data_IF_752280881987
#
_entry.id   IF_752280881987
#
_cell.length_a   1.000
_cell.length_b   1.000
_cell.length_c   1.000
_cell.angle_alpha   90.00
_cell.angle_beta   90.00
_cell.angle_gamma   90.00
#
_symmetry.space_group_name_H-M   'P 1'
#
loop_
_entity.id
_entity.type
_entity.pdbx_description
1 polymer ?
#
# COMPACT_ATOMS: atom_id res chain seq x y z
N UNK A 1 -3.00 -3.31 15.09
CA UNK A 1 -4.10 -3.02 13.80
C UNK A 1 -5.39 -3.63 13.65
N UNK A 2 -6.32 -2.82 13.30
CA UNK A 2 -7.25 -3.20 13.39
C UNK A 2 -7.69 -3.43 11.18
N UNK A 3 -8.36 -4.37 10.66
CA UNK A 3 -9.36 -4.15 9.47
C UNK A 3 -9.76 -2.64 9.43
N UNK A 4 -9.87 -2.20 8.01
CA UNK A 4 -10.00 -0.67 7.31
C UNK A 4 -11.87 -1.42 7.54
N UNK A 5 -12.36 -0.89 8.19
CA UNK A 5 -14.16 -0.77 8.39
C UNK A 5 -14.79 0.67 7.82
N UNK A 6 -13.97 2.03 8.17
CA UNK A 6 -14.50 3.20 7.93
C UNK A 6 -13.15 3.54 7.43
N UNK A 7 -13.42 5.08 6.71
CA UNK A 7 -12.00 5.64 5.96
C UNK A 7 -11.36 6.22 7.32
N UNK A 8 -11.89 6.72 8.58
CA UNK A 8 -11.20 6.46 9.36
C UNK A 8 -9.84 5.62 9.94
N UNK A 9 -10.27 4.50 9.65
CA UNK A 9 -9.58 3.32 10.51
C UNK A 9 -7.88 3.55 9.32
N UNK A 10 -8.04 4.07 7.87
CA UNK A 10 -6.86 4.59 7.27
C UNK A 10 -5.67 5.29 7.76
N UNK A 11 -6.13 5.89 8.96
CA UNK A 11 -5.35 6.93 9.24
C UNK A 11 -4.41 5.93 10.40
N UNK A 12 -5.36 4.79 10.89
CA UNK A 12 -4.25 3.80 12.36
C UNK A 12 -3.64 3.01 11.01
N UNK A 13 -4.09 2.58 9.74
CA UNK A 13 -3.25 1.82 8.85
C UNK A 13 -1.91 3.06 8.42
N UNK A 14 -2.06 3.84 8.33
CA UNK A 14 -0.73 4.99 7.70
C UNK A 14 0.27 4.82 8.90
N UNK A 15 -0.70 4.47 10.22
CA UNK A 15 0.87 5.04 11.29
C UNK A 15 1.22 3.90 11.76
N UNK A 16 0.58 2.52 11.08
CA UNK A 16 1.05 1.60 11.67
C UNK A 16 1.26 0.75 10.35
N UNK A 17 1.87 1.35 9.53
CA UNK A 17 2.15 0.26 8.48
C UNK A 17 3.40 -0.30 8.10
N UNK A 18 5.00 0.56 9.06
CA UNK A 18 5.62 0.26 8.62
C UNK A 18 5.61 -1.54 9.95
N UNK A 19 4.49 -2.11 10.02
CA UNK A 19 4.55 -3.38 11.25
C UNK A 19 3.88 -4.37 9.83
N UNK A 20 3.47 -4.03 8.56
CA UNK A 20 3.02 -4.87 8.10
C UNK A 20 3.82 -4.92 6.68
N UNK A 21 4.14 -4.07 6.53
CA UNK A 21 5.02 -3.37 5.12
C UNK A 21 7.05 -4.38 5.59
N UNK A 22 7.42 -4.47 4.43
CA UNK A 22 8.65 -5.19 4.43
C UNK A 22 9.81 -3.68 4.17
N UNK A 23 10.94 -3.99 4.77
CA UNK A 23 11.59 -2.77 4.54
C UNK A 23 12.65 -3.03 3.26
N UNK A 24 13.33 -2.21 2.72
CA UNK A 24 14.20 -2.05 1.62
C UNK A 24 15.19 -1.15 1.62
N UNK A 25 16.04 -1.59 2.65
CA UNK A 25 17.60 -0.90 3.04
C UNK A 25 18.53 0.17 2.00
N UNK A 26 18.05 -0.68 0.52
CA UNK A 26 19.07 0.39 -0.07
C UNK A 26 18.00 1.53 -0.80
N UNK A 27 16.64 1.57 -1.10
CA UNK A 27 15.35 2.20 -1.29
C UNK A 27 15.23 3.05 0.37
N UNK A 28 15.79 3.02 1.31
CA UNK A 28 15.67 3.20 2.37
C UNK A 28 14.40 3.38 2.48
N UNK A 29 13.18 2.77 2.42
CA UNK A 29 11.70 2.84 2.07
C UNK A 29 10.97 1.53 2.44
N UNK A 30 9.92 1.74 2.80
CA UNK A 30 8.89 0.63 3.51
C UNK A 30 7.98 0.45 2.38
N UNK A 31 7.66 -0.89 2.02
CA UNK A 31 6.61 -1.33 0.98
C UNK A 31 6.19 -2.32 1.12
N UNK A 32 4.92 -2.44 0.73
CA UNK A 32 3.69 -3.32 0.99
C UNK A 32 3.21 -4.00 -0.85
N UNK A 33 3.16 -4.84 -0.91
CA UNK A 33 3.02 -5.51 -2.18
C UNK A 33 1.64 -6.12 -2.11
N UNK A 34 0.36 -5.24 -3.08
CA UNK A 34 -1.05 -6.30 -3.45
C UNK A 34 -1.45 -6.56 -4.30
N UNK A 35 -2.35 -7.05 -4.91
CA UNK A 35 -2.62 -7.67 -5.91
C UNK A 35 -3.69 -6.36 -7.21
N UNK A 36 -2.94 -6.25 -8.06
CA UNK A 36 -4.15 -5.11 -8.88
C UNK A 36 -4.71 -5.85 -9.46
N UNK A 37 -5.99 -6.02 -8.87
CA UNK A 37 -7.08 -6.88 -9.64
C UNK A 37 -8.24 -6.71 -11.17
N UNK A 38 -7.48 -5.13 -11.38
CA UNK A 38 -8.09 -4.56 -12.53
C UNK A 38 -7.20 -4.95 -13.70
N UNK A 39 -5.76 -4.92 -13.20
CA UNK A 39 -5.33 -4.87 -14.42
C UNK A 39 -3.96 -6.24 -14.58
N UNK A 40 -4.59 -7.12 -13.47
CA UNK A 40 -3.76 -8.40 -13.65
C UNK A 40 -2.11 -8.22 -13.57
N UNK A 41 -2.17 -7.87 -11.97
CA UNK A 41 -0.46 -7.18 -11.84
C UNK A 41 -0.60 -6.93 -10.50
N UNK A 42 0.44 -6.38 -9.87
CA UNK A 42 0.41 -5.92 -8.22
C UNK A 42 1.00 -4.64 -8.59
N UNK A 43 0.14 -3.94 -7.65
CA UNK A 43 0.24 -2.52 -6.79
C UNK A 43 1.79 -2.77 -5.70
N UNK A 44 2.65 -2.11 -5.96
CA UNK A 44 3.26 -1.89 -4.44
C UNK A 44 3.15 -0.24 -4.41
N UNK A 45 2.97 -0.31 -2.90
CA UNK A 45 2.42 0.84 -2.09
C UNK A 45 4.15 1.16 -1.66
N UNK A 46 4.75 1.77 -1.61
CA UNK A 46 5.65 2.65 -0.71
C UNK A 46 5.55 4.04 0.19
N UNK A 47 6.08 4.20 1.43
CA UNK A 47 6.51 4.86 2.52
C UNK A 47 8.18 5.27 2.32
N UNK A 48 8.48 6.45 1.77
CA UNK A 48 9.71 7.07 2.39
C UNK A 48 9.70 7.38 3.45
N UNK A 49 11.05 7.58 4.25
CA UNK A 49 11.42 8.45 5.04
C UNK A 49 10.89 9.57 5.61
N UNK A 50 10.69 10.12 4.60
CA UNK A 50 10.35 11.89 4.89
C UNK A 50 8.92 11.82 4.39
N UNK A 51 8.25 10.69 5.10
CA UNK A 51 6.82 10.43 4.75
C UNK A 51 5.80 10.65 3.50
N UNK A 52 6.45 10.77 2.46
CA UNK A 52 6.08 10.78 1.01
C UNK A 52 6.06 9.03 0.68
N UNK A 53 4.52 8.99 0.15
CA UNK A 53 4.04 7.93 -0.93
C UNK A 53 3.74 7.59 -1.99
N UNK A 54 4.01 6.57 -2.08
CA UNK A 54 4.12 6.25 -3.70
C UNK A 54 3.45 4.95 -4.41
N UNK A 55 2.74 5.28 -5.73
CA UNK A 55 2.57 3.78 -5.83
C UNK A 55 3.28 3.22 -7.50
N UNK A 56 3.20 2.05 -7.41
CA UNK A 56 4.25 1.61 -9.06
C UNK A 56 3.36 0.52 -9.03
N UNK A 57 2.10 0.25 -9.65
CA UNK A 57 1.96 -0.89 -10.72
C UNK A 57 2.69 -1.60 -12.21
N UNK A 58 2.38 -2.92 -11.54
CA UNK A 58 3.64 -3.54 -12.20
C UNK A 58 2.48 -5.10 -12.47
N UNK A 59 2.02 -5.72 -13.65
CA UNK A 59 1.67 -6.39 -14.54
C UNK A 59 2.85 -7.70 -15.18
N UNK A 60 2.43 -8.36 -15.67
CA UNK A 60 3.22 -8.90 -16.98
C UNK A 60 2.84 -8.59 -18.29
N UNK A 61 1.90 -7.27 -18.72
CA UNK A 61 1.83 -6.68 -19.83
C UNK A 61 1.30 -5.32 -19.58
N UNK A 62 2.30 -4.92 -18.82
CA UNK A 62 2.59 -3.52 -18.14
C UNK A 62 3.65 -3.32 -16.89
N UNK A 63 4.56 -2.10 -17.21
CA UNK A 63 4.71 -1.54 -16.02
C UNK A 63 4.23 -0.15 -16.09
N UNK A 64 3.96 0.11 -15.20
CA UNK A 64 3.80 2.01 -15.27
C UNK A 64 5.14 2.49 -15.12
N UNK A 65 5.64 3.72 -15.67
CA UNK A 65 6.38 4.33 -16.57
C UNK A 65 7.32 4.64 -15.22
N UNK A 66 6.54 4.96 -14.16
CA UNK A 66 7.67 5.17 -12.57
C UNK A 66 6.77 5.20 -11.93
N UNK A 67 7.15 5.51 -10.61
CA UNK A 67 6.36 5.30 -9.24
C UNK A 67 5.10 6.85 -9.17
N UNK A 68 4.13 6.35 -8.87
CA UNK A 68 3.19 7.87 -8.73
C UNK A 68 3.37 8.11 -7.34
N UNK A 69 3.54 9.31 -7.21
CA UNK A 69 3.27 9.93 -5.79
C UNK A 69 1.46 10.34 -5.35
N UNK A 70 1.57 9.66 -4.00
CA UNK A 70 -0.03 9.76 -3.43
C UNK A 70 0.13 10.62 -2.30
N UNK A 71 -1.02 11.63 -2.59
CA UNK A 71 -1.01 12.28 -1.68
C UNK A 71 -2.61 12.73 -1.29
N UNK A 72 -2.89 13.26 0.19
CA UNK A 72 -3.81 13.67 0.46
C UNK A 72 -5.05 12.58 0.43
N UNK A 73 -6.60 12.85 -0.43
CA UNK A 73 -7.15 12.29 -0.61
C UNK A 73 -7.44 11.48 -1.86
N UNK A 74 -6.41 10.79 -2.40
CA UNK A 74 -5.85 10.65 -3.40
C UNK A 74 -6.13 9.35 -2.66
N UNK A 75 -4.80 9.22 -1.65
CA UNK A 75 -3.94 8.13 -0.61
C UNK A 75 -5.27 7.15 0.22
N UNK A 76 -5.98 8.13 0.42
CA UNK A 76 -6.94 7.56 1.02
C UNK A 76 -8.05 6.95 0.25
N UNK A 77 -8.79 7.68 -0.87
CA UNK A 77 -9.50 6.90 -2.09
C UNK A 77 -8.57 5.75 -2.96
N UNK A 78 -7.69 5.66 -2.84
CA UNK A 78 -6.83 4.52 -3.26
C UNK A 78 -6.84 3.43 -2.41
N UNK A 79 -6.99 3.54 -0.64
CA UNK A 79 -6.69 2.35 -0.31
C UNK A 79 -8.11 2.20 0.16
N UNK A 80 -9.12 3.28 0.50
CA UNK A 80 -10.70 2.59 0.28
C UNK A 80 -10.82 1.86 -1.16
N UNK A 81 -10.94 2.15 -1.91
CA UNK A 81 -11.25 1.62 -3.49
C UNK A 81 -10.55 0.00 -3.16
N UNK A 82 -9.40 -0.37 -2.69
CA UNK A 82 -8.80 -1.48 -3.19
C UNK A 82 -8.98 -2.24 -1.15
N UNK A 83 -9.83 -1.18 -0.07
CA UNK A 83 -9.49 -1.87 1.04
C UNK A 83 -9.64 -3.13 1.32
N UNK A 84 -10.49 -4.18 1.12
CA UNK A 84 -10.48 -5.74 0.89
C UNK A 84 -8.87 -6.57 0.35
N UNK A 85 -8.32 -5.83 0.02
CA UNK A 85 -6.99 -6.53 0.03
C UNK A 85 -5.69 -5.98 0.74
N UNK A 86 -5.93 -4.86 1.04
CA UNK A 86 -5.62 -4.10 1.94
C UNK A 86 -5.40 -5.05 3.61
N UNK A 87 -6.85 -5.17 3.66
CA UNK A 87 -7.68 -6.44 5.04
C UNK A 87 -7.14 -7.26 5.13
N UNK A 88 -6.83 -8.13 3.37
CA UNK A 88 -6.08 -9.21 3.32
C UNK A 88 -4.78 -9.52 4.02
N UNK A 89 -3.82 -8.30 3.45
CA UNK A 89 -2.74 -8.31 4.01
C UNK A 89 -2.96 -7.82 5.47
N UNK A 90 -2.95 -7.23 6.21
CA UNK A 90 -3.70 -6.78 7.42
C UNK A 90 -4.02 -8.61 8.19
N UNK A 91 -4.69 -8.90 7.84
CA UNK A 91 -5.01 -10.06 8.64
C UNK A 91 -3.83 -10.97 8.67
N UNK A 92 -3.18 -11.15 7.19
CA UNK A 92 -1.95 -11.82 6.99
C UNK A 92 -0.45 -11.62 8.06
N UNK A 93 -0.71 -9.88 7.99
CA UNK A 93 0.94 -10.02 8.81
C UNK A 93 0.33 -10.14 10.48
N UNK A 94 -0.96 -10.18 10.62
CA UNK A 94 -1.74 -10.48 12.15
C UNK A 94 -1.79 -11.99 12.95
N UNK A 95 -1.34 -12.30 11.90
CA UNK A 95 -1.71 -14.14 11.94
C UNK A 95 -0.14 -14.48 12.01
N UNK A 96 0.76 -13.55 11.87
CA UNK A 96 2.16 -14.58 12.00
C UNK A 96 2.51 -14.43 13.29
#
# INVERSE_FOLDING_TARGET
>A
MHIIKKKLDIQDFIEKFELIASYDDGGQKHYLVIEDREREGDWTLMKYSDSQWSLHGKGLNYCDHGEQSLAGNDFVDFIWKNRSLFNRKIKEAVLR
#
